data_IF_145048715309
#
_entry.id   IF_145048715309
#
_cell.length_a   1.000
_cell.length_b   1.000
_cell.length_c   1.000
_cell.angle_alpha   90.00
_cell.angle_beta   90.00
_cell.angle_gamma   90.00
#
_symmetry.space_group_name_H-M   'P 1'
#
loop_
_entity.id
_entity.type
_entity.pdbx_description
1 polymer ?
#
# COMPACT_ATOMS: atom_id res chain seq x y z
N UNK A 1 -20.38 -3.76 -11.70
CA UNK A 1 -19.51 -2.81 -10.63
C UNK A 1 -18.42 -3.04 -10.53
N UNK A 2 -17.60 -2.42 -10.86
CA UNK A 2 -15.72 -2.22 -11.30
C UNK A 2 -15.94 -2.16 -9.91
N UNK A 3 -14.87 -3.25 -10.03
CA UNK A 3 -14.13 -3.47 -8.52
C UNK A 3 -13.35 -2.26 -7.83
N UNK A 4 -12.60 -2.43 -6.73
CA UNK A 4 -11.58 -1.52 -6.22
C UNK A 4 -10.18 -1.13 -6.72
N UNK A 5 -9.81 -2.40 -7.11
CA UNK A 5 -8.60 -2.65 -7.51
C UNK A 5 -8.76 -2.15 -8.78
N UNK A 6 -9.63 -2.29 -9.73
CA UNK A 6 -9.83 -2.16 -11.11
C UNK A 6 -9.92 -0.74 -11.50
N UNK A 7 -10.45 0.15 -10.56
CA UNK A 7 -10.70 1.64 -10.53
C UNK A 7 -9.13 2.06 -9.70
N UNK A 8 -8.49 1.40 -8.90
CA UNK A 8 -7.02 2.42 -8.85
C UNK A 8 -6.14 1.78 -9.71
N UNK A 9 -6.30 0.38 -10.46
CA UNK A 9 -5.34 0.35 -11.88
C UNK A 9 -5.86 1.34 -13.18
N UNK A 10 -7.06 2.04 -13.18
CA UNK A 10 -7.51 2.52 -13.84
C UNK A 10 -7.00 4.54 -13.80
N UNK A 11 -6.86 4.45 -11.89
CA UNK A 11 -6.44 5.88 -11.61
C UNK A 11 -4.71 5.84 -12.26
N UNK A 12 -3.98 4.58 -12.10
CA UNK A 12 -2.82 5.07 -12.94
C UNK A 12 -2.41 4.85 -13.73
N UNK A 13 -3.22 4.30 -14.74
CA UNK A 13 -3.38 4.40 -15.71
C UNK A 13 -3.34 5.61 -16.49
N UNK A 14 -4.82 6.25 -15.86
CA UNK A 14 -4.62 7.54 -16.46
C UNK A 14 -3.40 8.63 -15.68
N UNK A 15 -2.77 8.07 -14.57
CA UNK A 15 -1.65 9.29 -14.47
C UNK A 15 -0.71 9.11 -15.36
N UNK A 16 -0.43 7.55 -16.09
CA UNK A 16 0.92 7.39 -17.26
C UNK A 16 -0.03 8.20 -18.24
N UNK A 17 -0.45 8.29 -18.71
CA UNK A 17 -1.01 8.52 -19.48
C UNK A 17 -1.34 10.33 -19.43
N UNK A 18 -0.75 11.24 -18.54
CA UNK A 18 -0.15 12.62 -18.68
C UNK A 18 -1.78 13.23 -18.58
N UNK A 19 -2.97 12.15 -17.98
CA UNK A 19 -4.67 12.70 -18.42
C UNK A 19 -4.52 13.30 -16.83
N UNK A 20 -4.12 13.00 -15.91
CA UNK A 20 -3.94 13.32 -14.22
C UNK A 20 -2.70 14.19 -14.24
N UNK A 21 -3.22 15.03 -13.43
CA UNK A 21 -1.48 15.71 -13.06
C UNK A 21 -1.41 15.35 -11.34
N UNK A 22 -0.42 15.32 -10.99
CA UNK A 22 0.59 14.81 -9.54
C UNK A 22 -0.66 15.15 -8.22
N UNK A 23 -1.51 15.89 -8.37
CA UNK A 23 -2.19 16.46 -7.21
C UNK A 23 -3.61 15.60 -7.35
N UNK A 24 -4.20 16.07 -8.68
CA UNK A 24 -4.95 14.79 -8.76
C UNK A 24 -4.69 13.33 -8.59
N UNK A 25 -3.89 13.28 -9.49
CA UNK A 25 -3.47 11.74 -8.97
C UNK A 25 -3.54 11.38 -7.39
N UNK A 26 -2.51 12.10 -6.66
CA UNK A 26 -3.02 11.81 -5.24
C UNK A 26 -4.20 12.06 -4.31
N UNK A 27 -5.15 12.73 -4.79
CA UNK A 27 -6.37 12.95 -4.41
C UNK A 27 -7.05 11.85 -4.73
N UNK A 28 -7.00 11.05 -6.02
CA UNK A 28 -7.95 10.13 -6.34
C UNK A 28 -7.31 8.71 -6.07
N UNK A 29 -5.90 8.83 -6.08
CA UNK A 29 -5.60 7.49 -4.93
C UNK A 29 -5.69 7.31 -3.56
N UNK A 30 -5.35 8.75 -2.97
CA UNK A 30 -6.27 8.35 -1.61
C UNK A 30 -7.55 8.18 -0.87
N UNK A 31 -8.28 8.85 -2.03
CA UNK A 31 -9.79 8.64 -1.69
C UNK A 31 -10.15 7.04 -2.00
N UNK A 32 -9.65 6.80 -2.99
CA UNK A 32 -10.08 5.24 -3.20
C UNK A 32 -8.79 4.05 -2.38
N UNK A 33 -8.19 4.62 -1.48
CA UNK A 33 -7.46 4.14 -0.63
C UNK A 33 -8.77 3.30 -0.15
N UNK A 34 -8.12 1.77 0.79
CA UNK A 34 -8.69 0.90 1.30
C UNK A 34 -8.82 1.42 2.52
N UNK A 35 -10.37 2.07 2.60
CA UNK A 35 -11.01 2.32 3.63
C UNK A 35 -11.12 1.58 5.11
N UNK A 36 -10.73 0.62 5.13
CA UNK A 36 -10.68 -0.89 5.60
C UNK A 36 -9.56 -1.56 5.37
N UNK A 37 -7.96 -1.28 5.44
CA UNK A 37 -7.36 -2.61 5.51
C UNK A 37 -7.99 -3.08 6.70
N UNK A 38 -8.98 -4.15 6.38
CA UNK A 38 -9.40 -5.29 7.36
C UNK A 38 -7.52 -6.11 7.51
N UNK A 39 -6.74 -5.69 7.64
CA UNK A 39 -5.05 -6.29 7.96
C UNK A 39 -5.81 -7.27 9.51
N UNK A 40 -5.79 -8.59 9.40
CA UNK A 40 -6.17 -8.94 10.16
C UNK A 40 -5.19 -9.17 11.23
N UNK A 41 -4.68 -7.62 11.60
CA UNK A 41 -3.58 -7.43 12.83
C UNK A 41 -3.56 -8.47 13.95
N UNK A 42 -5.17 -8.86 14.49
CA UNK A 42 -5.14 -10.13 15.16
C UNK A 42 -4.78 -11.31 15.13
N UNK A 43 -4.52 -11.67 13.42
CA UNK A 43 -3.79 -12.86 12.91
C UNK A 43 -2.35 -12.63 13.12
N UNK A 44 -1.58 -11.60 12.91
CA UNK A 44 -0.54 -11.61 13.18
C UNK A 44 -0.05 -12.14 14.82
N UNK A 45 0.72 -12.75 14.80
CA UNK A 45 1.51 -13.13 16.33
C UNK A 45 2.05 -11.69 16.94
N UNK A 46 2.11 -11.15 17.94
CA UNK A 46 1.94 -10.03 18.79
C UNK A 46 3.98 -9.72 18.40
N UNK A 47 4.34 -8.99 17.69
CA UNK A 47 6.07 -8.37 16.98
C UNK A 47 6.59 -8.30 18.67
N UNK A 48 7.29 -9.86 18.55
CA UNK A 48 8.58 -9.55 20.06
C UNK A 48 9.70 -9.44 19.74
N UNK A 49 10.00 -8.13 20.13
CA UNK A 49 11.04 -7.77 20.19
C UNK A 49 12.58 -8.82 20.33
N UNK A 50 11.98 -9.71 21.75
CA UNK A 50 12.76 -10.12 22.25
C UNK A 50 12.70 -11.69 21.63
N UNK A 51 12.66 -12.11 20.61
CA UNK A 51 12.87 -12.94 19.38
C UNK A 51 13.12 -12.44 18.00
N UNK A 52 13.40 -11.09 17.96
CA UNK A 52 14.12 -10.93 16.96
C UNK A 52 15.89 -11.18 16.97
N UNK A 53 15.86 -12.59 16.02
CA UNK A 53 17.34 -13.02 16.09
C UNK A 53 17.84 -12.24 15.23
N UNK A 54 19.47 -11.70 15.64
CA UNK A 54 20.38 -10.86 14.85
C UNK A 54 20.25 -11.57 13.36
N UNK A 55 19.59 -12.33 13.01
CA UNK A 55 19.59 -12.70 11.56
C UNK A 55 18.24 -12.52 10.55
N UNK A 56 17.31 -11.30 11.43
CA UNK A 56 16.45 -10.56 10.65
C UNK A 56 16.32 -9.54 10.38
N UNK A 57 17.96 -9.33 11.10
CA UNK A 57 18.41 -7.59 10.65
C UNK A 57 19.71 -7.86 9.28
N UNK A 58 19.65 -8.14 7.96
CA UNK A 58 20.31 -8.02 7.12
C UNK A 58 20.36 -6.38 6.87
N UNK A 59 20.79 -5.48 7.59
CA UNK A 59 21.68 -4.48 7.37
C UNK A 59 22.63 -4.78 6.14
N UNK A 60 22.00 -4.52 4.54
CA UNK A 60 23.10 -4.60 3.57
C UNK A 60 23.33 -2.84 3.49
N UNK A 61 24.72 -2.97 3.81
CA UNK A 61 25.26 -1.95 4.46
C UNK A 61 26.44 -1.88 2.56
N UNK A 62 26.33 -1.12 1.94
CA UNK A 62 27.45 -0.83 0.67
C UNK A 62 27.42 0.50 0.31
#
# INVERSE_FOLDING_TARGET
MVSWKELRELIVLRYDMKVLNDAEFLLLYDLYGPQNLDLPCDLYPHFDLQNLTEDECVVQEN
#
